data_IF_471225172695
#
_entry.id   IF_471225172695
#
_cell.length_a   1.000
_cell.length_b   1.000
_cell.length_c   1.000
_cell.angle_alpha   90.00
_cell.angle_beta   90.00
_cell.angle_gamma   90.00
#
_symmetry.space_group_name_H-M   'P 1'
#
loop_
_entity.id
_entity.type
_entity.pdbx_description
1 polymer ?
#
# COMPACT_ATOMS: atom_id res chain seq x y z
N UNK A 1 -28.31 -1.93 -5.82
CA UNK A 1 -27.56 -1.85 -6.53
C UNK A 1 -26.96 -0.50 -6.39
N UNK A 2 -27.67 0.76 -6.79
CA UNK A 2 -26.24 1.88 -6.33
C UNK A 2 -25.73 2.49 -5.20
N UNK A 3 -25.54 1.60 -4.32
CA UNK A 3 -25.03 2.05 -3.22
C UNK A 3 -23.71 1.10 -3.61
N UNK A 4 -24.09 -0.20 -3.81
CA UNK A 4 -23.12 -1.50 -4.02
C UNK A 4 -22.01 -0.37 -4.95
N UNK A 5 -22.29 0.08 -6.44
CA UNK A 5 -21.84 0.74 -7.16
C UNK A 5 -20.60 2.07 -6.65
N UNK A 6 -21.38 2.53 -5.52
CA UNK A 6 -20.86 3.72 -4.62
C UNK A 6 -19.41 3.12 -3.77
N UNK A 7 -19.32 1.83 -3.36
CA UNK A 7 -18.71 1.09 -2.17
C UNK A 7 -17.30 0.66 -3.09
N UNK A 8 -18.18 0.16 -4.46
CA UNK A 8 -17.03 -0.39 -5.76
C UNK A 8 -16.37 1.29 -6.19
N UNK A 9 -17.06 1.93 -6.20
CA UNK A 9 -16.60 3.07 -6.67
C UNK A 9 -15.20 3.79 -5.77
N UNK A 10 -16.06 3.82 -4.39
CA UNK A 10 -15.10 4.29 -3.41
C UNK A 10 -13.72 3.45 -3.31
N UNK A 11 -14.04 1.93 -3.58
CA UNK A 11 -12.82 1.05 -3.59
C UNK A 11 -12.05 1.86 -4.62
N UNK A 12 -12.43 1.51 -5.37
CA UNK A 12 -11.76 2.27 -6.98
C UNK A 12 -10.52 3.65 -6.72
N UNK A 13 -11.08 4.44 -5.89
CA UNK A 13 -10.78 5.45 -5.19
C UNK A 13 -9.65 5.24 -4.16
N UNK A 14 -10.00 4.40 -3.62
CA UNK A 14 -9.00 3.85 -2.35
C UNK A 14 -7.78 3.37 -2.88
N UNK A 15 -7.96 2.51 -4.16
CA UNK A 15 -6.58 1.98 -5.02
C UNK A 15 -6.10 2.32 -5.64
N UNK A 16 -6.28 4.00 -6.06
CA UNK A 16 -5.84 4.96 -6.53
C UNK A 16 -4.93 5.78 -5.30
N UNK A 17 -5.41 5.61 -4.01
CA UNK A 17 -4.89 6.66 -2.68
C UNK A 17 -3.78 5.41 -2.60
N UNK A 18 -3.67 3.96 -2.40
CA UNK A 18 -2.50 3.03 -1.93
C UNK A 18 -1.99 3.04 -2.68
N UNK A 19 -1.24 4.14 -3.65
CA UNK A 19 -0.16 4.34 -4.15
C UNK A 19 0.48 5.11 -3.04
N UNK A 20 0.49 4.74 -2.17
CA UNK A 20 1.31 5.53 -0.67
C UNK A 20 2.62 5.58 -1.50
N UNK A 21 3.26 6.83 -1.05
CA UNK A 21 4.62 7.39 -1.96
C UNK A 21 6.02 6.76 -1.18
N UNK A 22 6.42 5.68 -1.46
CA UNK A 22 7.55 4.93 -0.48
C UNK A 22 7.88 5.89 0.47
N UNK A 23 8.12 5.99 1.87
CA UNK A 23 8.94 6.90 2.65
C UNK A 23 10.21 6.73 2.23
N UNK A 24 10.80 8.04 1.84
CA UNK A 24 12.27 8.57 1.08
C UNK A 24 12.37 9.36 -0.15
N UNK A 25 11.17 10.51 -0.14
CA UNK A 25 11.26 11.37 -1.36
C UNK A 25 12.42 12.37 -0.94
N UNK A 26 13.63 12.66 -1.53
CA UNK A 26 14.44 12.38 -1.32
C UNK A 26 15.08 13.76 -0.61
N UNK A 27 14.09 14.56 -1.18
CA UNK A 27 14.65 16.71 -0.63
C UNK A 27 14.63 16.47 0.54
N UNK A 28 13.59 15.81 1.32
CA UNK A 28 13.91 16.06 3.22
C UNK A 28 14.41 14.92 3.64
N UNK A 29 15.01 13.61 3.59
CA UNK A 29 15.44 12.81 4.51
C UNK A 29 16.64 12.33 4.06
N UNK A 30 17.31 12.91 2.83
CA UNK A 30 18.81 12.35 2.60
C UNK A 30 19.64 14.08 2.63
N UNK A 31 19.23 15.16 2.41
CA UNK A 31 19.34 16.41 2.53
C UNK A 31 20.43 16.75 3.70
N UNK A 32 21.18 16.49 3.56
CA UNK A 32 22.43 17.00 5.01
C UNK A 32 23.56 17.13 4.09
N UNK A 33 24.33 18.05 3.59
CA UNK A 33 25.87 18.41 3.50
C UNK A 33 26.71 17.48 3.45
N UNK A 34 27.48 17.57 2.01
CA UNK A 34 28.88 17.16 2.32
C UNK A 34 29.51 18.05 1.38
N UNK A 35 29.99 19.13 1.39
CA UNK A 35 31.38 19.57 0.59
C UNK A 35 32.25 18.72 0.18
N UNK A 36 32.85 18.75 -1.56
CA UNK A 36 33.59 17.59 -1.66
C UNK A 36 33.23 16.55 -1.91
N UNK A 37 32.30 15.57 -2.99
CA UNK A 37 31.59 14.36 -3.53
C UNK A 37 32.28 14.36 -5.25
N UNK A 38 33.05 12.99 -4.79
CA UNK A 38 33.13 12.52 -6.70
C UNK A 38 32.12 12.36 -7.26
N UNK A 39 32.59 12.45 -8.52
CA UNK A 39 31.48 12.44 -9.63
C UNK A 39 30.49 11.06 -9.62
N UNK A 40 31.23 10.22 -9.28
CA UNK A 40 30.63 8.22 -9.61
C UNK A 40 30.06 7.86 -8.11
N UNK A 41 29.62 6.84 -8.27
CA UNK A 41 28.95 6.31 -7.23
C UNK A 41 29.58 5.29 -6.39
N UNK A 42 29.59 5.77 -4.64
CA UNK A 42 30.28 5.65 -3.41
C UNK A 42 29.63 4.88 -2.63
N UNK A 43 30.11 3.76 -1.78
CA UNK A 43 29.69 3.25 -0.88
C UNK A 43 29.49 4.11 0.81
N UNK A 44 28.16 4.22 1.07
CA UNK A 44 27.97 5.20 2.40
C UNK A 44 27.20 4.36 3.09
N UNK A 45 27.12 4.92 4.64
CA UNK A 45 26.25 4.52 5.21
C UNK A 45 25.91 5.82 6.30
N UNK A 46 24.50 6.22 6.00
CA UNK A 46 23.87 7.32 6.67
C UNK A 46 22.95 6.20 8.16
N UNK A 47 23.54 7.39 9.01
CA UNK A 47 23.08 6.71 10.29
C UNK A 47 21.72 7.91 11.10
N UNK A 48 21.01 7.67 11.06
CA UNK A 48 19.84 8.60 11.38
C UNK A 48 19.93 8.27 12.94
N UNK A 49 18.88 8.51 14.14
CA UNK A 49 18.17 8.36 15.25
C UNK A 49 17.18 6.90 15.38
N UNK A 50 16.55 7.12 13.98
CA UNK A 50 15.69 6.35 13.48
C UNK A 50 15.48 4.98 12.43
N UNK A 51 16.49 5.54 11.86
CA UNK A 51 17.11 4.64 10.89
C UNK A 51 18.12 4.84 10.22
N UNK A 52 18.96 3.37 9.23
CA UNK A 52 19.88 3.46 8.87
C UNK A 52 20.09 3.13 7.60
N UNK A 53 20.85 3.69 6.68
CA UNK A 53 21.39 3.34 5.08
C UNK A 53 22.36 3.14 4.67
N UNK A 54 22.99 2.21 3.59
CA UNK A 54 24.02 1.50 3.58
C UNK A 54 23.61 1.28 1.65
N UNK A 55 24.24 1.79 1.10
CA UNK A 55 24.30 1.97 -0.16
C UNK A 55 25.37 2.74 -0.74
N UNK A 56 25.38 2.57 -2.54
CA UNK A 56 26.21 3.61 -3.02
C UNK A 56 25.05 4.73 -3.54
N UNK A 57 25.72 5.91 -3.21
CA UNK A 57 24.73 6.83 -2.94
C UNK A 57 25.81 7.86 -4.73
N UNK A 58 25.45 9.16 -4.56
CA UNK A 58 25.93 9.70 -5.72
C UNK A 58 25.45 11.62 -5.08
N UNK A 59 26.35 12.50 -4.73
CA UNK A 59 26.46 13.49 -4.26
C UNK A 59 25.68 13.50 -2.70
N UNK A 60 26.24 12.06 -2.33
CA UNK A 60 25.07 11.82 -1.05
C UNK A 60 23.87 11.31 -0.73
N UNK A 61 22.99 11.24 -2.21
CA UNK A 61 22.04 10.94 -2.20
C UNK A 61 21.89 9.50 -2.46
N UNK A 62 21.30 8.53 -1.94
CA UNK A 62 21.12 7.13 -2.14
C UNK A 62 20.70 7.20 -3.88
N UNK A 63 20.71 5.96 -4.79
CA UNK A 63 21.61 6.32 -5.87
C UNK A 63 22.22 5.00 -6.53
N UNK A 64 21.30 3.27 -6.72
CA UNK A 64 22.21 2.71 -6.82
C UNK A 64 21.41 1.46 -6.03
N UNK A 65 22.14 -0.09 -5.80
CA UNK A 65 21.96 -0.76 -4.78
C UNK A 65 22.19 -0.47 -3.27
N UNK A 66 21.23 -0.36 -2.62
CA UNK A 66 21.84 -0.26 -1.09
C UNK A 66 20.63 -0.99 -0.37
N UNK A 67 20.43 -0.96 1.24
CA UNK A 67 19.58 -1.14 1.82
C UNK A 67 18.82 -0.16 3.01
N UNK A 68 17.57 -0.15 3.33
CA UNK A 68 17.41 0.78 4.54
C UNK A 68 17.01 0.04 5.73
N UNK A 69 17.01 0.10 6.72
CA UNK A 69 16.06 -0.34 7.89
C UNK A 69 16.06 0.92 9.02
N UNK A 70 14.93 0.81 9.01
CA UNK A 70 14.58 1.69 10.40
C UNK A 70 13.05 1.98 10.37
N UNK A 71 13.01 3.11 10.79
CA UNK A 71 11.48 3.92 10.82
C UNK A 71 11.46 5.16 10.45
N UNK A 72 10.95 5.48 9.42
CA UNK A 72 10.88 6.95 8.44
C UNK A 72 9.29 7.45 8.30
N UNK A 73 9.52 8.67 9.18
CA UNK A 73 8.15 9.38 9.52
C UNK A 73 6.68 8.38 10.54
N UNK A 74 7.35 7.75 11.25
CA UNK A 74 6.18 6.80 12.31
C UNK A 74 5.68 5.62 11.07
N UNK A 75 6.73 4.97 9.84
CA UNK A 75 6.17 4.03 9.04
C UNK A 75 8.11 3.27 9.63
N UNK A 76 7.75 2.27 10.11
CA UNK A 76 8.96 1.14 9.96
C UNK A 76 9.22 0.73 8.53
N UNK A 77 9.71 1.12 8.34
CA UNK A 77 10.49 0.25 6.55
C UNK A 77 11.55 -0.24 6.62
N UNK A 78 11.70 -1.38 6.02
CA UNK A 78 12.70 -2.67 5.96
C UNK A 78 12.92 -2.30 3.83
N UNK A 79 14.05 -2.22 3.30
CA UNK A 79 13.82 -2.27 1.96
C UNK A 79 15.54 -2.35 1.69
N UNK A 80 15.97 -3.58 0.39
CA UNK A 80 16.69 -4.14 0.08
C UNK A 80 16.61 -3.93 -1.88
N UNK A 81 17.43 -2.93 -2.36
CA UNK A 81 17.38 -2.85 -3.92
C UNK A 81 17.98 -1.89 -4.43
N UNK A 82 17.34 -1.51 -5.43
CA UNK A 82 17.93 -0.26 -5.94
C UNK A 82 17.02 1.11 -5.58
N UNK A 83 18.05 2.14 -5.41
CA UNK A 83 17.52 3.78 -4.90
C UNK A 83 17.71 4.41 -6.45
N UNK A 84 16.71 5.08 -6.63
CA UNK A 84 16.45 6.04 -7.67
C UNK A 84 16.34 7.57 -7.49
N UNK A 85 17.45 8.26 -7.37
CA UNK A 85 17.27 9.66 -6.50
C UNK A 85 17.29 9.85 -4.90
N UNK A 86 17.50 8.62 -4.30
CA UNK A 86 16.49 8.95 -2.56
C UNK A 86 15.83 7.95 -2.26
N UNK A 87 15.54 7.61 -2.82
CA UNK A 87 13.82 7.00 -2.96
C UNK A 87 14.25 5.18 -3.35
N UNK A 88 13.43 4.48 -2.82
CA UNK A 88 13.30 2.84 -3.04
C UNK A 88 12.84 2.82 -5.08
N UNK A 89 13.71 2.10 -5.41
CA UNK A 89 13.06 2.08 -6.71
C UNK A 89 12.47 0.34 -7.16
N UNK A 90 13.86 -0.34 -7.38
CA UNK A 90 13.69 -2.03 -7.67
C UNK A 90 13.93 -2.70 -6.59
N UNK A 91 13.24 -3.72 -6.23
CA UNK A 91 13.64 -4.22 -5.09
C UNK A 91 12.75 -5.10 -4.37
N UNK A 92 13.14 -5.74 -2.48
CA UNK A 92 12.30 -5.83 -2.06
C UNK A 92 12.36 -5.05 -0.63
N UNK A 93 10.87 -5.50 0.09
CA UNK A 93 10.85 -4.56 1.36
C UNK A 93 9.56 -4.42 1.91
N UNK A 94 9.34 -4.03 2.95
CA UNK A 94 8.38 -4.37 3.80
C UNK A 94 7.79 -2.83 4.37
N UNK A 95 6.62 -2.54 4.83
CA UNK A 95 6.46 -1.36 5.73
C UNK A 95 5.67 -1.77 6.21
N UNK A 96 5.41 -0.71 7.25
CA UNK A 96 4.35 -0.86 8.54
C UNK A 96 4.22 -0.15 9.92
N UNK A 97 3.26 0.78 9.28
CA UNK A 97 2.76 1.50 9.81
C UNK A 97 1.53 2.34 9.83
N UNK A 98 1.33 3.58 10.35
CA UNK A 98 -0.23 4.43 10.43
C UNK A 98 0.49 5.63 9.04
N UNK A 99 -0.46 5.60 8.23
CA UNK A 99 -0.24 6.58 6.80
C UNK A 99 -1.09 6.84 6.01
N UNK A 100 -1.68 8.18 6.21
CA UNK A 100 -2.90 8.97 5.72
C UNK A 100 -4.15 8.32 6.34
N UNK A 101 -3.96 8.43 7.84
CA UNK A 101 -4.99 7.44 8.82
C UNK A 101 -5.51 6.07 8.35
N UNK A 102 -5.20 5.35 7.88
CA UNK A 102 -5.09 3.92 7.68
C UNK A 102 -3.70 3.16 8.28
N UNK A 103 -3.76 1.97 9.26
CA UNK A 103 -2.93 1.26 9.12
C UNK A 103 -2.35 0.31 8.03
N UNK A 104 -1.12 0.41 7.58
CA UNK A 104 -0.67 -1.01 6.38
C UNK A 104 0.62 -1.55 7.10
N UNK A 105 0.31 -2.68 6.76
CA UNK A 105 1.62 -3.48 6.38
C UNK A 105 1.45 -4.02 4.85
N UNK A 106 2.86 -3.86 4.52
CA UNK A 106 3.39 -4.41 3.22
C UNK A 106 4.45 -5.16 3.65
N UNK A 107 4.49 -6.75 2.65
CA UNK A 107 5.75 -7.25 2.47
C UNK A 107 5.78 -7.53 0.93
N UNK A 108 6.74 -7.06 0.08
CA UNK A 108 6.83 -7.87 -1.35
C UNK A 108 7.83 -6.92 -2.13
N UNK A 109 7.82 -7.72 -3.53
CA UNK A 109 8.88 -6.41 -4.59
C UNK A 109 7.98 -5.04 -4.85
N UNK A 110 9.02 -4.12 -4.75
CA UNK A 110 8.68 -2.92 -5.02
C UNK A 110 9.41 -2.43 -6.56
N UNK A 111 8.69 -2.01 -7.32
CA UNK A 111 9.07 -2.06 -8.72
C UNK A 111 8.52 -0.47 -9.48
N UNK A 112 9.73 0.03 -9.78
CA UNK A 112 9.37 1.63 -10.43
C UNK A 112 9.14 2.37 -9.33
N UNK A 113 9.27 2.28 -7.71
CA UNK A 113 9.13 3.25 -6.68
C UNK A 113 7.93 2.91 -5.55
N UNK A 114 6.76 1.33 -6.37
CA UNK A 114 5.95 1.41 -6.46
C UNK A 114 5.47 -0.25 -5.57
N UNK A 115 4.29 -0.66 -4.94
CA UNK A 115 4.70 -1.88 -4.72
C UNK A 115 3.78 -2.60 -5.71
N UNK A 116 4.38 -3.71 -5.98
CA UNK A 116 4.26 -4.28 -6.72
C UNK A 116 4.05 -6.34 -7.20
N UNK A 117 4.30 -6.77 -6.40
CA UNK A 117 3.83 -8.21 -5.61
C UNK A 117 3.70 -8.57 -4.23
N UNK A 118 3.51 -9.11 -3.64
CA UNK A 118 3.59 -9.15 -2.43
C UNK A 118 2.53 -9.56 -1.48
N UNK A 119 2.66 -9.42 -0.36
CA UNK A 119 1.11 -9.57 0.59
C UNK A 119 0.80 -7.47 1.16
N UNK A 120 -0.50 -7.65 1.45
CA UNK A 120 -0.65 -6.42 2.04
C UNK A 120 -2.11 -6.55 2.95
N UNK A 121 -1.62 -5.91 3.64
CA UNK A 121 -2.85 -5.34 4.85
C UNK A 121 -3.00 -4.20 5.09
N UNK A 122 -5.00 -3.36 4.72
CA UNK A 122 -4.58 -2.18 4.99
C UNK A 122 -6.34 -2.11 6.16
N UNK A 123 -6.04 -1.06 6.97
CA UNK A 123 -7.30 -1.12 7.73
C UNK A 123 -7.32 0.81 8.16
N UNK A 124 -8.04 1.03 7.60
CA UNK A 124 -8.72 2.69 8.03
C UNK A 124 -10.05 2.96 7.54
N UNK A 125 -10.21 3.98 7.63
CA UNK A 125 -11.10 5.14 7.09
C UNK A 125 -11.01 5.97 5.99
N UNK A 126 -11.33 5.62 5.07
CA UNK A 126 -11.28 6.16 3.22
C UNK A 126 -12.49 7.37 3.07
N UNK A 127 -12.66 8.57 2.79
CA UNK A 127 -13.93 8.97 2.73
C UNK A 127 -15.28 9.21 3.73
N UNK A 128 -14.83 8.68 4.61
CA UNK A 128 -15.55 8.17 6.00
C UNK A 128 -16.29 6.89 5.94
N UNK A 129 -15.95 6.48 4.88
CA UNK A 129 -15.90 4.44 5.01
C UNK A 129 -14.79 3.54 5.91
N UNK A 130 -15.61 3.08 7.07
CA UNK A 130 -14.28 2.28 7.60
C UNK A 130 -14.02 0.86 6.32
N UNK A 131 -13.19 0.79 5.94
CA UNK A 131 -12.33 -0.06 4.68
C UNK A 131 -10.86 -1.10 5.52
N UNK A 132 -10.94 -2.39 5.43
CA UNK A 132 -9.71 -3.11 5.66
C UNK A 132 -9.94 -4.18 4.23
N UNK A 133 -8.39 -3.73 3.82
CA UNK A 133 -8.22 -5.72 2.69
C UNK A 133 -7.31 -6.30 3.74
N UNK A 134 -7.02 -7.46 2.87
CA UNK A 134 -6.12 -8.63 3.43
C UNK A 134 -5.88 -9.54 2.37
N UNK A 135 -4.67 -9.51 1.86
CA UNK A 135 -4.79 -10.33 0.61
C UNK A 135 -3.11 -10.18 -0.05
N UNK A 136 -2.90 -10.50 -1.43
CA UNK A 136 -1.76 -10.73 -2.32
C UNK A 136 -2.04 -9.43 -3.29
N UNK A 137 -1.03 -9.02 -3.16
CA UNK A 137 -1.00 -8.10 -4.88
C UNK A 137 -0.10 -8.87 -5.89
N UNK A 138 -0.88 -8.65 -7.39
CA UNK A 138 0.34 -8.67 -8.24
C UNK A 138 0.22 -7.84 -9.70
N UNK A 139 1.49 -7.33 -10.22
CA UNK A 139 1.86 -6.41 -11.07
C UNK A 139 0.74 -5.05 -10.52
N UNK A 140 1.29 -4.68 -9.41
CA UNK A 140 0.80 -3.16 -9.05
C UNK A 140 -1.08 -3.43 -8.79
N UNK A 141 -1.52 -4.58 -8.62
CA UNK A 141 -2.85 -4.69 -8.50
C UNK A 141 -3.47 -5.97 -7.06
N UNK A 142 -4.32 -5.15 -6.85
CA UNK A 142 -4.89 -6.90 -5.61
C UNK A 142 -4.98 -7.96 -6.45
N UNK A 143 -4.81 -9.02 -5.99
CA UNK A 143 -5.02 -10.19 -6.90
C UNK A 143 -6.02 -10.94 -6.47
N UNK A 144 -5.93 -11.41 -5.08
CA UNK A 144 -6.68 -12.16 -3.91
C UNK A 144 -6.83 -11.71 -2.74
N UNK A 145 -7.36 -11.86 -2.31
CA UNK A 145 -8.05 -11.64 -0.51
C UNK A 145 -9.42 -11.44 0.00
N UNK A 146 -9.55 -10.74 1.32
CA UNK A 146 -10.96 -10.87 2.04
C UNK A 146 -10.73 -9.11 1.96
N UNK A 147 -11.41 -8.62 1.32
CA UNK A 147 -12.22 -7.11 1.32
C UNK A 147 -13.20 -7.27 2.37
N UNK A 148 -13.42 -6.44 3.59
CA UNK A 148 -14.37 -5.33 4.27
C UNK A 148 -14.75 -3.92 4.20
N UNK A 149 -15.86 -3.67 4.49
CA UNK A 149 -15.85 -2.21 4.93
C UNK A 149 -17.49 -2.30 5.64
N UNK A 150 -17.84 -0.84 6.32
CA UNK A 150 -18.61 -0.57 6.75
C UNK A 150 -19.03 0.96 6.77
N UNK A 151 -20.22 1.00 6.25
CA UNK A 151 -20.82 2.30 5.68
C UNK A 151 -22.33 2.66 5.79
N UNK A 152 -22.82 3.49 6.88
CA UNK A 152 -24.12 3.98 6.64
C UNK A 152 -25.04 2.80 7.62
N UNK A 153 -24.23 1.56 8.59
CA UNK A 153 -24.72 0.49 9.21
C UNK A 153 -25.12 -0.79 8.36
N UNK A 154 -24.57 -0.75 7.04
CA UNK A 154 -24.27 -1.54 5.60
C UNK A 154 -22.98 -2.35 5.67
N UNK A 155 -22.90 -3.60 6.19
CA UNK A 155 -21.19 -4.03 6.24
C UNK A 155 -21.21 -4.67 5.12
N UNK A 156 -20.21 -4.84 4.30
CA UNK A 156 -19.83 -5.80 2.95
C UNK A 156 -17.86 -6.68 3.51
N UNK A 157 -18.42 -7.46 3.20
CA UNK A 157 -16.69 -8.41 3.15
C UNK A 157 -17.33 -9.27 1.74
N UNK A 158 -16.01 -9.01 1.10
CA UNK A 158 -15.73 -10.25 -0.08
C UNK A 158 -14.75 -10.73 -0.12
N UNK A 159 -14.67 -12.12 -0.55
CA UNK A 159 -13.42 -13.44 0.09
C UNK A 159 -13.45 -13.64 -1.75
N UNK A 160 -12.16 -13.34 -2.15
CA UNK A 160 -11.74 -13.81 -3.73
C UNK A 160 -10.60 -13.13 -4.46
N UNK A 161 -10.85 -13.05 -5.16
CA UNK A 161 -10.12 -12.81 -7.12
C UNK A 161 -10.42 -11.67 -7.16
N UNK A 162 -9.70 -10.51 -7.19
CA UNK A 162 -9.87 -9.41 -7.89
C UNK A 162 -9.02 -8.79 -9.69
N UNK A 163 -9.37 -8.25 -10.26
CA UNK A 163 -9.24 -7.98 -11.30
C UNK A 163 -8.84 -6.25 -11.87
N UNK A 164 -8.38 -6.12 -11.75
CA UNK A 164 -7.95 -4.33 -12.14
C UNK A 164 -8.52 -3.84 -10.56
N UNK A 165 -8.71 -4.26 -9.73
CA UNK A 165 -8.93 -4.07 -8.28
C UNK A 165 -10.48 -3.99 -7.74
N UNK A 166 -11.07 -5.01 -9.05
CA UNK A 166 -12.37 -5.06 -8.91
C UNK A 166 -12.67 -6.52 -8.41
N UNK A 167 -13.89 -7.35 -7.57
CA UNK A 167 -14.21 -8.35 -7.41
C UNK A 167 -14.51 -9.28 -8.95
N UNK A 168 -13.29 -10.16 -9.08
CA UNK A 168 -13.66 -11.47 -10.04
C UNK A 168 -14.20 -12.35 -10.19
N UNK A 169 -13.54 -13.28 -9.26
CA UNK A 169 -14.29 -14.35 -8.66
C UNK A 169 -14.41 -14.64 -7.18
N UNK A 170 -15.18 -14.67 -6.75
CA UNK A 170 -15.40 -14.48 -5.14
C UNK A 170 -16.77 -14.55 -4.33
N UNK A 171 -17.12 -15.17 -3.60
CA UNK A 171 -18.52 -14.68 -2.73
C UNK A 171 -18.02 -13.34 -1.66
N UNK A 172 -19.39 -12.52 -1.97
CA UNK A 172 -19.59 -11.33 -1.83
C UNK A 172 -21.18 -11.39 -0.34
N UNK A 173 -20.49 -11.31 0.76
CA UNK A 173 -21.70 -10.90 1.87
C UNK A 173 -21.70 -9.62 1.94
N UNK A 174 -23.34 -9.19 2.48
CA UNK A 174 -23.82 -7.81 2.73
C UNK A 174 -24.85 -7.81 3.68
N UNK A 175 -24.37 -7.32 5.02
CA UNK A 175 -25.27 -7.21 6.36
C UNK A 175 -25.72 -5.93 6.71
N UNK A 176 -26.85 -5.68 6.88
CA UNK A 176 -27.34 -4.42 7.05
C UNK A 176 -28.67 -4.22 7.74
N UNK A 177 -29.55 -3.47 7.67
CA UNK A 177 -30.95 -2.87 8.06
C UNK A 177 -31.52 -2.34 6.68
N UNK A 178 -32.79 -2.58 6.30
CA UNK A 178 -33.62 -2.23 5.64
C UNK A 178 -34.04 -0.70 6.16
N UNK A 179 -34.52 -0.08 5.83
CA UNK A 179 -35.43 0.97 6.08
C UNK A 179 -36.39 1.20 7.48
N UNK A 180 -37.16 -0.21 7.36
CA UNK A 180 -37.86 -0.96 8.32
C UNK A 180 -37.07 -0.91 9.69
N UNK A 181 -35.45 -1.26 9.96
CA UNK A 181 -34.45 -1.55 10.66
C UNK A 181 -34.44 -2.78 10.79
N UNK A 182 -35.31 -3.88 9.80
CA UNK A 182 -35.21 -5.42 9.68
C UNK A 182 -33.73 -5.91 8.96
N UNK A 183 -33.60 -6.87 9.94
CA UNK A 183 -32.28 -7.34 9.39
C UNK A 183 -32.21 -7.47 7.58
N UNK A 184 -30.89 -7.03 6.87
CA UNK A 184 -30.98 -7.39 5.51
C UNK A 184 -29.88 -8.33 5.84
N UNK A 185 -29.97 -9.62 5.04
CA UNK A 185 -28.59 -10.40 4.72
C UNK A 185 -28.65 -10.66 3.24
N UNK A 186 -27.88 -10.46 2.45
CA UNK A 186 -27.08 -10.85 0.73
C UNK A 186 -26.21 -11.24 0.39
N UNK A 187 -26.61 -12.30 -0.06
CA UNK A 187 -25.35 -12.92 -0.45
C UNK A 187 -24.87 -12.88 -1.73
N UNK A 188 -23.74 -12.94 -2.66
CA UNK A 188 -23.61 -12.81 -4.14
C UNK A 188 -22.19 -13.34 -4.53
N UNK A 189 -22.28 -14.38 -5.54
CA UNK A 189 -21.01 -14.66 -5.70
C UNK A 189 -20.91 -14.48 -7.39
N UNK A 190 -19.10 -13.80 -7.32
CA UNK A 190 -18.79 -13.48 -8.69
C UNK A 190 -18.12 -14.02 -9.36
N UNK A 191 -18.34 -14.55 -10.94
CA UNK A 191 -17.87 -15.41 -11.47
C UNK A 191 -17.53 -14.60 -12.71
N UNK A 192 -16.25 -14.40 -13.07
CA UNK A 192 -15.65 -13.72 -14.38
C UNK A 192 -16.19 -11.70 -14.22
N UNK A 193 -16.35 -11.22 -13.20
CA UNK A 193 -16.85 -9.83 -12.68
C UNK A 193 -18.20 -9.94 -12.93
N UNK A 194 -19.15 -10.70 -12.65
CA UNK A 194 -20.25 -10.97 -12.76
C UNK A 194 -21.00 -11.26 -11.67
N UNK A 195 -21.99 -11.26 -11.10
CA UNK A 195 -22.81 -11.02 -10.10
C UNK A 195 -24.13 -11.76 -10.39
#
# INVERSE_FOLDING_TARGET
>A
MKYIISLITSMTIACGIILCPLPGNADAVFAKKSTAQKKGPTTITIKQKDFTYTGQAVKGVPNGQGKIDGKINGVTFHFTGEFKNGAPYNGKGSMAGKMDGANINFSGQIKKGEPFAGTIKFQGVIDGDNMAFEGNMQNGQFYEGTLSGTKEGLSINFKGKFKNNEPYNGHMIMDGKDDSGQPLHMETEFVNGKS
#
